data_IF_899514020589
#
_entry.id   IF_899514020589
#
_cell.length_a   1.000
_cell.length_b   1.000
_cell.length_c   1.000
_cell.angle_alpha   90.00
_cell.angle_beta   90.00
_cell.angle_gamma   90.00
#
_symmetry.space_group_name_H-M   'P 1'
#
loop_
_entity.id
_entity.type
_entity.pdbx_description
1 polymer ?
#
# COMPACT_ATOMS: atom_id res chain seq x y z
N UNK A 1 -34.37 -16.69 10.59
CA UNK A 1 -33.68 -16.71 9.86
C UNK A 1 -33.37 -14.78 9.16
N UNK A 2 -31.76 -14.80 9.62
CA UNK A 2 -31.31 -12.74 9.77
C UNK A 2 -31.21 -12.98 8.78
N UNK A 3 -31.75 -11.71 8.07
CA UNK A 3 -31.12 -10.86 6.55
C UNK A 3 -30.43 -10.35 7.20
N UNK A 4 -28.82 -10.37 6.95
CA UNK A 4 -27.96 -8.98 7.36
C UNK A 4 -27.88 -8.12 6.30
N UNK A 5 -29.00 -7.28 6.01
CA UNK A 5 -28.94 -6.20 5.44
C UNK A 5 -27.47 -5.03 5.64
N UNK A 6 -26.49 -5.82 5.19
CA UNK A 6 -25.28 -4.70 5.14
C UNK A 6 -25.94 -3.43 4.92
N UNK A 7 -25.93 -2.65 5.01
CA UNK A 7 -26.23 -0.80 4.62
C UNK A 7 -24.57 -0.96 3.59
N UNK A 8 -24.80 -0.75 2.30
CA UNK A 8 -23.77 -0.29 1.55
C UNK A 8 -23.26 1.13 1.67
N UNK A 9 -21.73 0.91 2.71
CA UNK A 9 -21.77 2.70 2.61
C UNK A 9 -20.96 1.94 1.27
N UNK A 10 -21.29 3.20 0.32
CA UNK A 10 -20.59 3.97 -0.61
C UNK A 10 -19.62 3.95 -0.52
N UNK A 11 -18.46 2.54 -0.88
CA UNK A 11 -17.32 3.66 -1.72
C UNK A 11 -16.03 4.22 -0.96
N UNK A 12 -15.95 2.91 0.49
CA UNK A 12 -14.70 3.43 1.10
C UNK A 12 -13.69 3.06 0.71
N UNK A 13 -13.49 1.66 -0.52
CA UNK A 13 -11.72 1.41 -0.78
C UNK A 13 -11.86 2.42 -2.19
N UNK A 14 -13.09 2.56 -2.73
CA UNK A 14 -12.86 2.74 -4.11
C UNK A 14 -12.28 4.58 -4.24
N UNK A 15 -12.47 5.04 -3.27
CA UNK A 15 -12.10 6.79 -2.92
C UNK A 15 -10.63 6.42 -2.84
N UNK A 16 -10.03 5.19 -2.55
CA UNK A 16 -8.18 5.16 -2.81
C UNK A 16 -8.49 4.66 -3.84
N UNK A 17 -8.99 4.50 -4.99
CA UNK A 17 -8.38 3.58 -6.24
C UNK A 17 -7.49 4.62 -7.21
N UNK A 18 -7.85 5.68 -7.15
CA UNK A 18 -7.42 7.48 -7.68
C UNK A 18 -5.64 6.85 -7.77
N UNK A 19 -4.97 6.38 -6.25
CA UNK A 19 -3.62 6.48 -5.99
C UNK A 19 -2.67 5.34 -6.42
N UNK A 20 -3.62 3.83 -7.15
CA UNK A 20 -2.73 2.70 -7.91
C UNK A 20 -2.33 3.21 -8.96
N UNK A 21 -2.45 4.01 -9.78
CA UNK A 21 -2.11 3.67 -10.61
C UNK A 21 -0.31 4.44 -10.40
N UNK A 22 -0.81 5.70 -9.92
CA UNK A 22 0.13 6.97 -9.51
C UNK A 22 1.69 5.90 -8.62
N UNK A 23 1.24 5.12 -7.67
CA UNK A 23 2.27 4.35 -6.74
C UNK A 23 2.66 3.52 -7.66
N UNK A 24 2.00 2.49 -8.90
CA UNK A 24 2.79 2.01 -9.93
C UNK A 24 3.90 2.86 -10.61
N UNK A 25 3.54 3.70 -11.23
CA UNK A 25 4.35 4.45 -11.87
C UNK A 25 5.45 5.33 -11.28
N UNK A 26 5.19 6.31 -9.86
CA UNK A 26 5.56 6.73 -9.76
C UNK A 26 6.62 6.28 -8.25
N UNK A 27 6.60 4.90 -7.67
CA UNK A 27 6.81 4.47 -6.56
C UNK A 27 7.65 5.76 -5.60
N UNK A 28 7.60 5.60 -4.25
CA UNK A 28 8.20 5.97 -3.27
C UNK A 28 9.13 4.74 -3.15
N UNK A 29 8.72 3.98 -2.83
CA UNK A 29 9.78 2.75 -2.39
C UNK A 29 9.40 1.54 -3.45
N UNK A 30 10.42 0.47 -3.64
CA UNK A 30 10.08 -0.61 -4.71
C UNK A 30 10.96 -1.43 -3.84
N UNK A 31 10.44 -2.41 -3.05
CA UNK A 31 10.52 -3.88 -2.15
C UNK A 31 10.36 -5.18 -2.57
N UNK A 32 11.05 -6.21 -2.56
CA UNK A 32 10.63 -7.58 -3.03
C UNK A 32 10.86 -8.92 -1.27
N UNK A 33 9.70 -8.53 -0.79
CA UNK A 33 9.29 -9.22 0.61
C UNK A 33 9.10 -10.78 -0.08
N UNK A 34 9.78 -11.29 0.78
CA UNK A 34 9.51 -12.80 0.82
C UNK A 34 7.81 -13.58 1.14
N UNK A 35 7.50 -14.01 -0.36
CA UNK A 35 5.90 -14.80 0.12
C UNK A 35 5.95 -16.20 1.10
N UNK A 36 4.98 -16.79 1.09
CA UNK A 36 5.17 -18.37 2.19
C UNK A 36 5.00 -18.93 1.28
N UNK A 37 5.16 -18.96 0.09
CA UNK A 37 5.95 -20.07 -0.81
C UNK A 37 6.88 -20.02 -1.69
N UNK A 38 8.08 -19.18 -0.84
CA UNK A 38 9.38 -19.41 -0.87
C UNK A 38 9.93 -17.89 -2.22
N UNK A 39 8.65 -17.61 -2.90
CA UNK A 39 8.94 -16.57 -4.26
C UNK A 39 8.73 -15.11 -3.63
N UNK A 40 9.24 -13.97 -4.52
CA UNK A 40 9.09 -13.15 -3.94
C UNK A 40 8.22 -12.23 -5.36
N UNK A 41 7.80 -10.99 -4.45
CA UNK A 41 6.53 -10.37 -5.30
C UNK A 41 6.99 -8.63 -5.07
N UNK A 42 6.55 -7.96 -6.01
CA UNK A 42 7.12 -6.40 -6.44
C UNK A 42 5.92 -6.13 -5.38
N UNK A 43 6.41 -4.99 -4.68
CA UNK A 43 5.90 -4.16 -3.95
C UNK A 43 6.31 -2.79 -4.43
N UNK A 44 5.01 -1.95 -4.83
CA UNK A 44 5.49 -0.41 -4.26
C UNK A 44 4.72 0.18 -3.94
N UNK A 45 5.34 0.96 -3.09
CA UNK A 45 4.74 2.30 -2.11
C UNK A 45 4.58 3.41 -2.75
N UNK A 46 3.70 3.91 -2.32
CA UNK A 46 3.10 5.37 -2.69
C UNK A 46 2.98 6.11 -1.46
N UNK A 47 3.15 7.68 -1.17
CA UNK A 47 3.12 8.47 -0.37
C UNK A 47 2.11 9.43 -0.86
N UNK A 48 1.02 9.98 -0.16
CA UNK A 48 0.21 10.70 -0.30
C UNK A 48 -0.24 12.05 0.78
N UNK A 49 -0.06 13.24 0.44
CA UNK A 49 -0.59 13.58 1.49
C UNK A 49 -1.77 14.65 1.33
N UNK A 50 -2.52 14.60 2.49
CA UNK A 50 -4.14 15.17 2.36
C UNK A 50 -4.19 15.62 3.57
N UNK A 51 -5.38 15.55 4.05
CA UNK A 51 -6.32 15.58 5.30
C UNK A 51 -5.92 14.50 6.10
N UNK A 52 -5.48 13.45 5.89
CA UNK A 52 -4.63 12.85 6.86
C UNK A 52 -3.28 11.80 5.17
N UNK A 53 -1.97 11.86 5.97
CA UNK A 53 -1.13 11.39 4.92
C UNK A 53 -1.25 9.71 4.94
N UNK A 54 -1.31 9.71 3.84
CA UNK A 54 -1.72 8.24 2.95
C UNK A 54 -0.35 7.46 3.05
N UNK A 55 -0.16 6.24 3.35
CA UNK A 55 0.81 5.21 2.61
C UNK A 55 -0.13 4.25 1.73
N UNK A 56 0.01 4.15 0.96
CA UNK A 56 -0.39 2.89 0.01
C UNK A 56 0.99 1.83 -0.83
N UNK A 57 -0.24 0.81 -0.18
CA UNK A 57 1.29 -0.36 -0.49
C UNK A 57 0.25 -1.21 -1.90
N UNK A 58 1.33 -1.41 -3.01
CA UNK A 58 0.70 -1.89 -3.92
C UNK A 58 1.60 -3.27 -5.07
N UNK A 59 0.90 -4.47 -5.02
CA UNK A 59 1.58 -5.58 -5.59
C UNK A 59 0.50 -5.87 -6.65
N UNK A 60 1.61 -6.46 -7.79
CA UNK A 60 0.77 -7.53 -8.58
C UNK A 60 0.73 -8.90 -8.12
N UNK A 61 -0.31 -9.47 -8.72
CA UNK A 61 -0.20 -11.10 -8.30
C UNK A 61 0.25 -11.30 -9.84
N UNK A 62 1.01 -12.58 -9.82
CA UNK A 62 1.26 -13.65 -10.85
C UNK A 62 0.79 -13.87 -12.06
N UNK A 63 -0.74 -13.42 -11.98
CA UNK A 63 -1.97 -13.49 -12.75
C UNK A 63 -2.43 -12.52 -12.88
N UNK A 64 -1.87 -11.60 -12.48
CA UNK A 64 -2.56 -10.12 -13.53
C UNK A 64 -2.92 -9.10 -12.20
N UNK A 65 -4.03 -9.54 -11.58
CA UNK A 65 -4.44 -8.94 -10.50
C UNK A 65 -3.87 -8.04 -9.36
N UNK A 66 -4.45 -6.84 -9.43
CA UNK A 66 -3.47 -6.02 -8.54
C UNK A 66 -3.92 -5.71 -6.99
N UNK A 67 -3.25 -6.24 -5.79
CA UNK A 67 -3.42 -6.26 -4.58
C UNK A 67 -3.00 -4.66 -3.61
N UNK A 68 -3.71 -4.18 -3.23
CA UNK A 68 -3.32 -3.08 -2.78
C UNK A 68 -3.83 -2.87 -0.86
N UNK A 69 -3.00 -1.59 0.04
CA UNK A 69 -3.48 -1.93 1.36
C UNK A 69 -3.36 -0.50 1.65
N UNK A 70 -3.76 0.30 2.21
CA UNK A 70 -4.06 2.15 2.79
C UNK A 70 -3.91 1.99 3.88
N UNK A 71 -2.80 2.72 4.40
CA UNK A 71 -2.37 3.06 5.63
C UNK A 71 -2.61 4.53 6.01
N UNK A 72 -3.13 4.63 6.82
CA UNK A 72 -3.15 6.22 7.93
C UNK A 72 -1.54 6.37 8.18
N UNK A 73 -0.28 7.55 7.47
CA UNK A 73 0.62 7.38 8.57
C UNK A 73 0.77 7.72 9.81
N UNK A 74 -0.32 8.76 9.94
CA UNK A 74 -0.40 9.48 11.73
C UNK A 74 -0.97 8.03 12.86
N UNK A 75 -2.09 7.72 12.00
CA UNK A 75 -3.05 6.81 12.81
C UNK A 75 -2.35 5.14 12.89
N UNK A 76 -1.43 4.90 12.05
CA UNK A 76 -0.81 3.52 11.65
C UNK A 76 -0.12 3.01 12.73
N UNK A 77 0.30 2.20 13.50
CA UNK A 77 1.40 1.81 14.41
C UNK A 77 2.68 1.45 13.86
N UNK A 78 3.54 1.63 14.09
CA UNK A 78 5.33 1.50 13.74
C UNK A 78 5.53 0.31 13.17
N UNK A 79 4.75 -0.98 14.17
CA UNK A 79 4.65 -2.20 13.82
C UNK A 79 3.99 -2.63 12.39
N UNK A 80 2.92 -2.03 12.00
CA UNK A 80 2.06 -2.22 10.78
C UNK A 80 3.05 -1.48 10.35
N UNK A 81 3.51 -0.12 10.34
CA UNK A 81 4.34 0.25 8.55
C UNK A 81 5.61 -0.24 8.80
N UNK A 82 6.35 -0.98 9.88
CA UNK A 82 7.79 -2.14 9.87
C UNK A 82 7.20 -3.31 8.70
N UNK A 83 6.16 -3.61 8.45
CA UNK A 83 5.52 -4.76 7.67
C UNK A 83 5.99 -4.41 6.05
N UNK A 84 5.78 -3.04 5.98
CA UNK A 84 5.63 -2.61 4.60
C UNK A 84 7.59 -3.03 4.15
N UNK A 85 8.00 -2.47 4.71
CA UNK A 85 9.97 -2.44 5.05
C UNK A 85 10.08 -4.44 5.27
N UNK A 86 9.91 -5.32 5.10
CA UNK A 86 10.20 -6.43 4.76
C UNK A 86 10.58 -6.75 3.57
N UNK A 87 11.97 -7.44 3.40
CA UNK A 87 12.55 -7.51 2.09
C UNK A 87 13.56 -7.11 1.81
N UNK A 88 13.79 -7.37 0.37
CA UNK A 88 15.16 -6.50 -0.22
C UNK A 88 14.41 -5.23 -0.41
N UNK A 89 14.77 -4.20 -0.16
CA UNK A 89 14.54 -2.87 -0.85
C UNK A 89 15.71 -2.87 -2.24
N UNK A 90 14.69 -2.21 -3.23
CA UNK A 90 14.90 -2.61 -4.51
C UNK A 90 15.50 -0.92 -5.14
N UNK A 91 14.61 0.01 -4.85
CA UNK A 91 14.52 1.39 -5.00
C UNK A 91 14.30 2.13 -3.95
N UNK A 92 14.30 3.37 -3.38
CA UNK A 92 13.97 4.13 -2.44
C UNK A 92 13.96 5.59 -2.73
N UNK A 93 13.24 6.88 -3.26
CA UNK A 93 13.51 8.16 -3.22
C UNK A 93 13.75 8.64 -1.46
N UNK A 94 14.89 9.29 -1.59
CA UNK A 94 15.31 9.98 -0.17
C UNK A 94 14.56 11.14 -0.14
N UNK A 95 14.41 10.94 1.37
CA UNK A 95 13.01 12.49 1.93
C UNK A 95 13.86 13.60 1.60
N UNK A 96 13.50 14.45 0.71
CA UNK A 96 14.48 16.05 0.56
C UNK A 96 14.01 16.50 1.68
N UNK A 97 14.17 16.91 2.97
CA UNK A 97 13.78 17.92 3.93
C UNK A 97 14.29 17.26 5.46
N UNK A 98 15.80 17.66 5.65
CA UNK A 98 16.04 17.83 7.40
C UNK A 98 16.96 18.58 7.37
N UNK A 99 17.34 19.71 7.08
CA UNK A 99 18.41 20.59 7.59
C UNK A 99 17.88 21.46 8.34
#
# INVERSE_FOLDING_TARGET
>A
MLHLVVAKADNGRERYANHIVPTLQESFEVSLPPCTNGTYRKRCIGLFEGPSDLLISVRENRDGPLFWEVYNAVQSSIQALNKLHQGALLFGKALRGAV
#
